data_IF_730323158032
#
_entry.id   IF_730323158032
#
_cell.length_a   1.000
_cell.length_b   1.000
_cell.length_c   1.000
_cell.angle_alpha   90.00
_cell.angle_beta   90.00
_cell.angle_gamma   90.00
#
_symmetry.space_group_name_H-M   'P 1'
#
loop_
_entity.id
_entity.type
_entity.pdbx_description
1 polymer ?
#
# COMPACT_ATOMS: atom_id res chain seq x y z
N UNK A 1 26.87 -10.35 -10.74
CA UNK A 1 26.55 -8.70 -9.71
C UNK A 1 25.20 -8.23 -10.56
N UNK A 2 23.91 -8.52 -9.94
CA UNK A 2 22.79 -8.17 -10.77
C UNK A 2 22.83 -6.60 -10.79
N UNK A 3 22.17 -6.23 -12.06
CA UNK A 3 22.25 -4.50 -12.65
C UNK A 3 21.30 -4.04 -12.37
N UNK A 4 21.60 -2.60 -12.02
CA UNK A 4 20.07 -1.97 -11.55
C UNK A 4 19.99 -0.70 -12.60
N UNK A 5 18.82 -0.49 -13.05
CA UNK A 5 18.00 0.10 -13.55
C UNK A 5 17.03 1.59 -13.04
N UNK A 6 16.68 2.42 -13.56
CA UNK A 6 15.81 3.82 -13.49
C UNK A 6 14.51 3.82 -13.87
N UNK A 7 13.82 5.08 -13.38
CA UNK A 7 12.31 5.42 -13.67
C UNK A 7 11.96 6.98 -13.23
N UNK A 8 11.12 7.20 -14.24
CA UNK A 8 10.62 8.55 -14.27
C UNK A 8 8.96 8.80 -14.28
N UNK A 9 8.22 10.03 -14.04
CA UNK A 9 7.03 9.83 -14.52
C UNK A 9 6.74 10.18 -16.13
N UNK A 10 5.22 9.91 -16.81
CA UNK A 10 5.34 9.95 -18.30
C UNK A 10 4.88 11.59 -18.78
N UNK A 11 5.86 12.03 -19.86
CA UNK A 11 5.69 13.47 -20.35
C UNK A 11 5.15 13.53 -22.05
N UNK A 12 4.85 13.74 -22.64
CA UNK A 12 4.54 13.34 -24.29
C UNK A 12 5.70 13.50 -25.69
N UNK A 13 5.51 12.91 -26.30
CA UNK A 13 6.02 12.69 -27.81
C UNK A 13 6.80 12.92 -28.32
N UNK A 14 7.89 11.88 -29.21
CA UNK A 14 8.38 12.29 -30.41
C UNK A 14 9.69 11.58 -30.61
N UNK A 15 9.73 10.42 -31.92
CA UNK A 15 10.51 10.05 -32.93
C UNK A 15 11.70 9.45 -33.09
N UNK A 16 11.92 8.26 -33.10
CA UNK A 16 12.73 7.37 -34.18
C UNK A 16 14.06 7.97 -34.31
N UNK A 17 14.74 7.02 -34.39
CA UNK A 17 16.10 6.11 -35.25
C UNK A 17 16.84 5.15 -34.43
N UNK A 18 17.34 4.11 -34.73
CA UNK A 18 17.90 3.28 -34.62
C UNK A 18 19.52 3.17 -35.22
N UNK A 19 19.96 2.88 -34.81
CA UNK A 19 20.72 1.60 -34.15
C UNK A 19 21.67 0.98 -33.13
N UNK A 20 22.20 -0.37 -32.97
CA UNK A 20 23.15 -0.86 -32.34
C UNK A 20 22.97 -1.21 -30.89
N UNK A 21 23.48 -2.81 -30.65
CA UNK A 21 23.64 -2.98 -29.72
C UNK A 21 25.49 -2.30 -28.88
N UNK A 22 25.32 -2.07 -27.57
CA UNK A 22 26.64 -3.05 -26.78
C UNK A 22 26.04 -2.60 -25.40
N UNK A 23 27.59 -3.54 -24.42
CA UNK A 23 26.57 -3.67 -23.39
C UNK A 23 27.25 -2.15 -22.27
N UNK A 24 26.25 -1.53 -21.72
CA UNK A 24 26.79 0.34 -21.21
C UNK A 24 25.83 0.08 -19.95
N UNK A 25 26.23 0.72 -18.80
CA UNK A 25 26.21 0.80 -17.67
C UNK A 25 25.14 2.41 -18.28
N UNK A 26 24.49 2.89 -17.27
CA UNK A 26 23.57 3.90 -17.37
C UNK A 26 23.06 4.77 -16.63
N UNK A 27 23.44 5.95 -16.05
CA UNK A 27 23.11 7.04 -15.50
C UNK A 27 21.94 7.88 -15.42
N UNK A 28 21.40 8.91 -14.76
CA UNK A 28 20.28 9.64 -15.04
C UNK A 28 20.16 10.88 -13.90
N UNK A 29 19.20 11.82 -14.55
CA UNK A 29 18.95 12.98 -13.66
C UNK A 29 17.96 13.40 -13.74
N UNK A 30 17.01 14.60 -12.85
CA UNK A 30 15.20 14.31 -12.66
C UNK A 30 15.62 16.24 -12.29
N UNK A 31 13.85 16.96 -12.74
CA UNK A 31 13.78 18.23 -12.88
C UNK A 31 12.52 18.82 -12.30
N UNK A 32 12.25 19.03 -10.70
CA UNK A 32 10.94 19.80 -10.08
C UNK A 32 11.18 21.39 -9.73
N UNK A 33 10.45 22.29 -9.45
CA UNK A 33 10.98 23.60 -9.35
C UNK A 33 10.15 24.16 -8.44
N UNK A 34 10.57 24.76 -7.17
CA UNK A 34 9.84 25.13 -6.06
C UNK A 34 11.48 25.19 -5.10
N UNK A 35 11.64 26.83 -4.42
CA UNK A 35 13.18 27.35 -5.00
C UNK A 35 14.45 26.96 -3.82
N UNK A 36 15.37 26.89 -4.92
CA UNK A 36 16.91 26.59 -3.92
C UNK A 36 17.28 25.96 -3.63
N UNK A 37 17.45 24.37 -4.62
CA UNK A 37 18.85 24.26 -5.04
C UNK A 37 18.19 23.59 -6.39
N UNK A 38 18.44 23.92 -7.41
CA UNK A 38 18.12 22.72 -8.31
C UNK A 38 18.94 21.78 -9.15
N UNK A 39 18.31 20.41 -8.98
CA UNK A 39 18.46 19.14 -9.37
C UNK A 39 17.36 17.96 -8.71
N UNK A 40 16.66 17.62 -9.43
CA UNK A 40 15.88 16.35 -9.70
C UNK A 40 16.62 15.41 -9.21
N UNK A 41 16.84 14.28 -8.76
CA UNK A 41 18.05 13.34 -8.35
C UNK A 41 17.37 11.40 -8.72
N UNK A 42 16.99 10.85 -9.67
CA UNK A 42 16.46 9.97 -10.07
C UNK A 42 16.77 8.45 -9.06
N UNK A 43 15.82 7.75 -8.66
CA UNK A 43 16.28 6.25 -8.08
C UNK A 43 16.65 4.88 -9.05
N UNK A 44 17.91 4.74 -8.38
CA UNK A 44 18.69 3.82 -9.15
C UNK A 44 18.38 2.25 -8.48
N UNK A 45 17.44 1.27 -9.28
CA UNK A 45 17.38 -0.31 -8.72
C UNK A 45 17.70 -1.32 -9.47
N UNK A 46 18.37 -2.59 -8.98
CA UNK A 46 18.78 -3.80 -9.44
C UNK A 46 17.18 -3.95 -10.40
N UNK A 47 17.52 -4.38 -11.45
CA UNK A 47 16.32 -5.15 -12.77
C UNK A 47 15.91 -6.06 -12.10
N UNK A 48 16.52 -6.96 -11.85
CA UNK A 48 15.80 -8.64 -11.27
C UNK A 48 14.91 -7.89 -9.84
N UNK A 49 15.11 -7.25 -8.97
CA UNK A 49 14.37 -7.26 -8.21
C UNK A 49 13.48 -6.44 -8.55
N UNK A 50 13.31 -5.15 -9.47
CA UNK A 50 11.97 -4.86 -9.37
C UNK A 50 11.05 -5.67 -10.41
N UNK A 51 11.77 -6.37 -11.57
CA UNK A 51 11.13 -7.62 -12.24
C UNK A 51 10.15 -8.23 -11.74
N UNK A 52 11.19 -9.11 -10.38
CA UNK A 52 11.22 -10.29 -9.71
C UNK A 52 9.29 -10.33 -8.92
N UNK A 53 8.70 -8.61 -8.69
CA UNK A 53 7.72 -8.42 -8.04
C UNK A 53 6.76 -7.82 -8.65
N UNK A 54 6.91 -6.90 -10.13
CA UNK A 54 6.21 -6.06 -10.61
C UNK A 54 6.30 -6.49 -12.44
N UNK A 55 4.65 -6.71 -12.95
CA UNK A 55 4.52 -7.00 -14.25
C UNK A 55 4.85 -5.56 -15.23
N UNK A 56 4.03 -4.82 -14.08
CA UNK A 56 4.62 -3.54 -15.00
C UNK A 56 6.40 -3.03 -15.44
N UNK A 57 7.25 -3.38 -14.40
CA UNK A 57 8.76 -3.43 -14.25
C UNK A 57 9.40 -4.60 -15.15
N UNK A 58 8.44 -5.94 -15.60
CA UNK A 58 8.75 -7.07 -16.63
C UNK A 58 8.53 -6.30 -18.04
N UNK A 59 7.22 -5.69 -18.35
CA UNK A 59 7.19 -5.19 -19.42
C UNK A 59 7.36 -3.49 -20.11
N UNK A 60 7.63 -3.07 -18.88
CA UNK A 60 8.50 -1.81 -19.47
C UNK A 60 9.66 -1.89 -19.52
N UNK A 61 10.52 -2.79 -18.88
CA UNK A 61 12.23 -3.18 -19.14
C UNK A 61 11.92 -4.17 -20.72
N UNK A 62 11.22 -5.03 -21.04
CA UNK A 62 11.08 -5.32 -22.29
C UNK A 62 10.96 -4.50 -23.14
N UNK A 63 10.00 -3.51 -23.06
CA UNK A 63 9.89 -2.75 -24.34
C UNK A 63 10.84 -1.42 -24.44
N UNK A 64 11.58 -0.93 -23.55
CA UNK A 64 12.20 0.05 -24.00
C UNK A 64 13.50 -0.15 -24.43
N UNK A 65 14.39 -1.33 -23.70
CA UNK A 65 15.31 -1.89 -24.40
C UNK A 65 15.41 -2.56 -25.82
N UNK A 66 14.12 -2.18 -26.55
CA UNK A 66 13.68 -2.41 -28.28
C UNK A 66 14.37 -1.02 -28.79
N UNK A 67 14.28 0.10 -27.50
CA UNK A 67 14.23 1.62 -28.71
C UNK A 67 15.63 2.22 -28.49
N UNK A 68 16.25 1.66 -27.98
CA UNK A 68 18.32 2.06 -28.04
C UNK A 68 18.12 3.52 -26.85
N UNK A 69 19.25 3.34 -26.46
CA UNK A 69 20.19 4.83 -25.95
C UNK A 69 19.45 5.45 -24.43
N UNK A 70 18.56 5.36 -23.87
CA UNK A 70 17.76 5.71 -22.75
C UNK A 70 17.17 4.17 -21.65
N UNK A 71 17.82 4.11 -20.79
CA UNK A 71 17.04 3.26 -19.70
C UNK A 71 16.65 4.04 -18.95
N UNK A 72 15.45 4.26 -18.98
CA UNK A 72 14.62 5.25 -18.65
C UNK A 72 12.95 4.46 -18.98
N UNK A 73 12.77 3.91 -17.49
CA UNK A 73 11.42 3.45 -17.00
C UNK A 73 10.16 4.65 -16.44
N UNK A 74 9.34 5.58 -17.35
CA UNK A 74 8.59 5.86 -16.82
C UNK A 74 7.16 5.26 -16.13
N UNK A 75 7.21 5.13 -14.99
CA UNK A 75 6.31 4.95 -13.97
C UNK A 75 4.90 6.01 -14.12
N UNK A 76 3.74 5.62 -13.52
CA UNK A 76 2.22 6.94 -13.42
C UNK A 76 2.81 7.42 -11.95
N UNK A 77 1.91 8.53 -12.14
CA UNK A 77 2.01 9.49 -11.57
C UNK A 77 2.25 9.09 -9.56
N UNK A 78 3.21 8.60 -9.28
CA UNK A 78 3.33 8.45 -8.04
C UNK A 78 4.05 9.10 -7.61
N UNK A 79 3.67 9.57 -6.26
CA UNK A 79 4.50 10.56 -5.39
C UNK A 79 6.18 10.23 -5.18
N UNK A 80 6.93 10.87 -4.92
CA UNK A 80 8.56 10.62 -4.58
C UNK A 80 8.52 9.95 -3.52
N UNK A 81 7.95 10.39 -2.09
CA UNK A 81 7.48 9.35 -1.26
C UNK A 81 7.16 8.27 -1.11
N UNK A 82 5.80 7.76 -1.43
CA UNK A 82 5.53 6.67 -1.75
C UNK A 82 6.20 5.71 -2.76
N UNK A 83 6.93 6.21 -3.62
CA UNK A 83 7.85 5.26 -4.55
C UNK A 83 9.05 4.94 -3.75
N UNK A 84 9.89 5.88 -3.09
CA UNK A 84 11.16 5.64 -2.04
C UNK A 84 10.56 4.53 -1.39
N UNK A 85 9.07 4.69 -0.33
CA UNK A 85 8.53 3.58 0.12
C UNK A 85 8.57 2.07 -0.46
N UNK A 86 7.74 2.09 -1.36
CA UNK A 86 7.81 0.90 -2.63
C UNK A 86 9.17 0.04 -2.80
N UNK A 87 10.45 1.28 -3.21
CA UNK A 87 11.45 0.85 -2.82
C UNK A 87 12.37 0.04 -1.80
N UNK A 88 11.69 0.29 -0.70
CA UNK A 88 12.44 -0.11 0.40
C UNK A 88 11.07 -0.49 1.55
N UNK A 89 10.90 -1.09 0.92
CA UNK A 89 9.07 -1.78 1.65
C UNK A 89 10.33 -2.86 3.04
N UNK A 90 11.15 -3.42 2.99
CA UNK A 90 11.09 -3.97 4.12
C UNK A 90 11.89 -2.45 5.06
N UNK A 91 11.40 -1.20 4.74
CA UNK A 91 11.18 -0.04 6.25
C UNK A 91 9.69 0.13 5.66
N UNK A 92 8.77 -0.81 5.64
CA UNK A 92 7.31 -0.33 5.73
C UNK A 92 7.05 0.34 7.17
N UNK A 93 6.08 1.57 6.99
CA UNK A 93 6.28 2.61 8.53
C UNK A 93 5.73 1.04 9.34
N UNK A 94 6.71 1.44 10.13
CA UNK A 94 5.63 0.34 11.58
C UNK A 94 5.20 1.32 12.59
N UNK A 95 3.95 1.69 12.77
CA UNK A 95 3.89 2.93 13.78
C UNK A 95 2.11 3.16 13.61
N UNK A 96 1.64 3.78 14.47
CA UNK A 96 0.38 4.28 14.43
C UNK A 96 -0.15 5.37 13.27
N UNK A 97 0.53 5.99 13.60
CA UNK A 97 0.57 7.39 12.46
C UNK A 97 0.73 7.62 11.36
N UNK A 98 1.11 6.41 10.41
CA UNK A 98 1.36 6.45 9.31
C UNK A 98 0.02 5.64 8.21
N UNK A 99 -1.07 5.54 8.52
CA UNK A 99 -2.15 4.49 7.92
C UNK A 99 -2.21 5.22 6.35
N UNK A 100 -1.85 6.43 6.21
CA UNK A 100 -2.12 7.20 4.96
C UNK A 100 -1.19 6.72 3.85
N UNK A 101 0.08 6.26 4.38
CA UNK A 101 1.07 6.07 3.70
C UNK A 101 1.34 4.66 2.98
N UNK A 102 0.49 3.88 3.91
CA UNK A 102 0.09 2.57 3.29
C UNK A 102 -0.75 2.46 2.74
N UNK A 103 -2.14 3.03 2.33
CA UNK A 103 -2.95 3.27 1.46
C UNK A 103 -2.29 3.69 -0.14
N UNK A 104 -1.55 5.25 -0.08
CA UNK A 104 -0.69 5.57 -1.09
C UNK A 104 0.38 4.43 -1.38
N UNK A 105 0.88 3.46 -0.55
CA UNK A 105 1.69 2.56 -1.06
C UNK A 105 0.87 1.48 -1.85
N UNK A 106 -0.84 0.91 -1.65
CA UNK A 106 -1.54 0.02 -2.21
C UNK A 106 -1.82 0.27 -3.63
N UNK A 107 -2.05 1.98 -3.29
CA UNK A 107 -2.51 2.33 -4.78
C UNK A 107 -1.45 2.14 -5.72
N UNK A 108 -0.14 2.49 -5.30
CA UNK A 108 0.89 2.59 -6.59
C UNK A 108 1.60 1.08 -6.42
N UNK A 109 1.05 0.24 -5.80
CA UNK A 109 1.35 -1.12 -5.80
C UNK A 109 0.33 -1.85 -7.09
N UNK A 110 -1.31 -1.14 -6.96
CA UNK A 110 -2.34 -1.19 -8.28
C UNK A 110 -1.41 -0.71 -9.48
N UNK A 111 -0.97 0.56 -9.56
CA UNK A 111 -0.49 1.28 -10.49
C UNK A 111 0.56 0.45 -11.30
N UNK A 112 1.52 -0.52 -10.37
CA UNK A 112 3.03 -0.96 -10.84
C UNK A 112 2.63 -2.22 -11.48
N UNK A 113 1.13 -2.80 -10.95
CA UNK A 113 1.01 -4.45 -11.28
C UNK A 113 2.17 -5.42 -9.98
N UNK A 114 1.89 -4.60 -9.05
CA UNK A 114 2.55 -5.49 -7.75
C UNK A 114 1.90 -6.13 -6.93
N UNK A 115 1.63 -7.09 -6.94
CA UNK A 115 0.45 -7.74 -5.82
C UNK A 115 1.47 -8.44 -4.80
N UNK A 116 2.43 -8.37 -5.05
CA UNK A 116 3.48 -8.67 -3.25
C UNK A 116 3.24 -7.49 -2.77
N UNK A 117 3.40 -6.02 -3.28
CA UNK A 117 3.40 -4.73 -2.19
C UNK A 117 1.83 -4.68 -1.97
N UNK A 118 0.91 -5.02 -3.22
CA UNK A 118 -0.52 -4.57 -2.29
C UNK A 118 -0.92 -5.69 -0.84
N UNK A 119 -0.22 -6.93 -1.25
CA UNK A 119 -0.65 -8.25 -0.13
C UNK A 119 0.30 -7.80 1.35
N UNK A 120 1.94 -7.23 1.18
CA UNK A 120 2.13 -6.64 2.43
C UNK A 120 1.50 -5.52 3.06
N UNK A 121 1.31 -4.49 2.14
CA UNK A 121 0.29 -3.33 3.13
C UNK A 121 -0.82 -4.10 3.43
N UNK A 122 -1.79 -4.75 2.77
CA UNK A 122 -3.16 -5.44 3.93
C UNK A 122 -1.91 -6.43 5.10
N UNK A 123 -1.14 -6.93 5.00
CA UNK A 123 -0.80 -7.41 5.85
C UNK A 123 -0.42 -6.33 7.76
N UNK A 124 0.27 -5.55 6.74
CA UNK A 124 0.43 -4.53 7.95
C UNK A 124 -1.00 -3.34 8.34
N UNK A 125 -1.91 -3.36 7.16
CA UNK A 125 -3.02 -3.10 7.87
C UNK A 125 -3.96 -3.69 8.85
N UNK A 126 -3.87 -5.08 8.59
CA UNK A 126 -4.18 -5.74 9.77
C UNK A 126 -3.60 -5.96 11.20
N UNK A 127 -2.40 -6.12 10.79
CA UNK A 127 -1.79 -5.96 12.11
C UNK A 127 -1.98 -4.82 13.01
N UNK A 128 -1.78 -3.42 12.41
CA UNK A 128 -2.43 -2.38 13.01
C UNK A 128 -3.93 -2.49 13.63
N UNK A 129 -5.02 -2.74 12.62
CA UNK A 129 -6.40 -2.81 13.22
C UNK A 129 -6.52 -4.10 14.48
N UNK A 130 -5.50 -5.26 14.72
CA UNK A 130 -5.30 -5.72 15.89
C UNK A 130 -5.13 -5.03 16.81
N UNK A 131 -4.42 -4.03 16.89
CA UNK A 131 -3.46 -3.40 17.88
C UNK A 131 -4.14 -2.26 18.61
N UNK A 132 -5.33 -2.00 18.01
CA UNK A 132 -6.96 -0.77 18.40
C UNK A 132 -7.60 -1.16 19.66
N UNK A 133 -7.74 -0.50 20.31
CA UNK A 133 -8.45 -1.05 21.64
C UNK A 133 -9.87 -1.29 21.28
N UNK A 134 -10.24 -0.79 19.96
CA UNK A 134 -11.79 -1.67 19.47
C UNK A 134 -11.49 -1.68 17.93
N UNK A 135 -10.29 -2.07 17.39
CA UNK A 135 -9.98 -2.85 15.88
C UNK A 135 -10.09 -1.56 15.08
N UNK A 136 -10.28 -0.24 15.52
CA UNK A 136 -10.98 1.01 14.48
C UNK A 136 -9.27 1.65 13.61
N UNK A 137 -8.83 1.22 12.70
CA UNK A 137 -7.83 2.15 12.18
C UNK A 137 -8.31 3.30 11.77
N UNK A 138 -7.01 4.50 12.16
CA UNK A 138 -7.84 5.75 11.84
C UNK A 138 -7.15 5.70 10.45
N UNK A 139 -8.08 6.44 9.94
CA UNK A 139 -8.02 6.96 8.31
C UNK A 139 -8.91 8.40 8.17
N UNK A 140 -7.89 9.70 8.42
CA UNK A 140 -8.33 10.46 7.47
C UNK A 140 -9.11 10.80 6.36
N UNK A 141 -10.21 11.79 6.20
CA UNK A 141 -10.96 11.74 4.71
C UNK A 141 -10.04 11.92 3.59
N UNK A 142 -9.46 12.28 3.80
CA UNK A 142 -8.38 12.45 2.18
C UNK A 142 -7.65 11.31 1.97
N UNK A 143 -7.49 10.39 2.51
CA UNK A 143 -6.78 9.03 2.52
C UNK A 143 -8.03 7.96 2.16
N UNK A 144 -9.68 8.15 2.68
CA UNK A 144 -10.35 7.45 1.79
C UNK A 144 -10.58 8.16 0.63
N UNK A 145 -10.58 9.28 0.64
CA UNK A 145 -10.71 10.10 -0.91
C UNK A 145 -10.04 9.46 -1.36
N UNK A 146 -8.72 9.47 -1.56
CA UNK A 146 -7.20 8.90 -2.47
C UNK A 146 -7.65 6.98 -2.88
N UNK A 147 -7.95 6.63 -1.77
CA UNK A 147 -8.29 5.41 -2.35
C UNK A 147 -9.91 5.07 -3.03
N UNK A 148 -10.90 5.92 -3.17
CA UNK A 148 -11.82 5.94 -4.04
C UNK A 148 -11.77 6.28 -5.45
N UNK A 149 -10.61 7.51 -5.60
CA UNK A 149 -10.33 7.89 -6.62
C UNK A 149 -8.90 6.99 -7.30
N UNK A 150 -8.54 6.24 -6.88
CA UNK A 150 -7.29 5.45 -7.77
C UNK A 150 -7.85 4.00 -7.41
N UNK A 151 -8.89 3.74 -7.19
CA UNK A 151 -8.63 1.87 -7.17
C UNK A 151 -10.50 1.33 -8.02
N UNK A 152 -10.59 0.37 -8.08
CA UNK A 152 -11.30 -0.23 -8.88
C UNK A 152 -12.38 -0.58 -7.21
N UNK A 153 -13.50 -0.38 -7.88
CA UNK A 153 -14.89 -0.41 -7.06
C UNK A 153 -15.05 -1.22 -6.13
N UNK A 154 -14.60 -3.10 -6.97
CA UNK A 154 -14.43 -4.12 -6.89
C UNK A 154 -12.81 -4.89 -5.80
N UNK A 155 -12.17 -2.99 -5.47
CA UNK A 155 -10.62 -3.63 -5.08
C UNK A 155 -10.93 -4.06 -3.78
N UNK A 156 -9.67 -4.75 -3.21
CA UNK A 156 -9.82 -5.60 -1.95
C UNK A 156 -9.39 -4.35 -0.81
N UNK A 157 -8.76 -3.37 -1.33
CA UNK A 157 -8.34 -2.29 -0.32
C UNK A 157 -9.52 -1.68 -0.09
N UNK A 158 -10.93 -1.44 -1.40
CA UNK A 158 -12.15 -0.81 -0.42
C UNK A 158 -12.52 -1.88 0.37
N UNK A 159 -12.87 -3.40 -0.14
CA UNK A 159 -13.59 -4.21 1.06
C UNK A 159 -13.20 -3.80 2.07
N UNK A 160 -11.47 -4.07 2.32
CA UNK A 160 -10.94 -4.23 3.66
C UNK A 160 -11.58 -2.68 4.46
N UNK A 161 -11.44 -1.66 3.95
CA UNK A 161 -11.68 -0.57 4.35
C UNK A 161 -13.49 -0.18 4.76
N UNK A 162 -14.21 -0.82 4.10
CA UNK A 162 -15.21 -0.67 4.02
C UNK A 162 -15.69 -1.80 5.31
N UNK A 163 -15.22 -3.34 5.50
CA UNK A 163 -15.32 -3.96 6.59
C UNK A 163 -14.66 -3.54 7.80
N UNK A 164 -13.39 -2.43 8.07
CA UNK A 164 -12.76 -1.80 9.33
C UNK A 164 -14.01 -1.28 9.47
N UNK A 165 -14.39 0.00 8.82
CA UNK A 165 -15.24 1.10 8.88
C UNK A 165 -16.75 0.31 9.86
N UNK A 166 -17.30 -0.45 8.82
CA UNK A 166 -18.72 -1.22 9.49
C UNK A 166 -18.25 -1.99 10.64
N UNK A 167 -16.99 -2.22 11.22
CA UNK A 167 -16.93 -2.91 12.93
C UNK A 167 -17.07 -2.48 13.82
N UNK A 168 -16.63 -0.69 13.18
CA UNK A 168 -16.01 0.20 14.43
C UNK A 168 -17.15 1.45 14.48
N UNK A 169 -17.82 1.57 13.43
CA UNK A 169 -18.59 2.81 13.21
C UNK A 169 -20.18 2.28 13.89
N UNK A 170 -20.73 3.65 14.87
CA UNK A 170 -22.04 3.56 15.08
C UNK A 170 -22.74 4.54 15.03
N UNK A 171 -23.50 5.13 15.53
CA UNK A 171 -24.69 6.43 15.03
C UNK A 171 -23.34 7.82 15.41
N UNK A 172 -23.29 7.72 16.57
CA UNK A 172 -21.98 8.59 17.35
C UNK A 172 -20.71 9.02 16.53
N UNK A 173 -20.76 7.76 15.87
CA UNK A 173 -18.73 8.02 15.65
C UNK A 173 -19.25 8.35 13.70
N UNK A 174 -20.26 7.85 13.46
CA UNK A 174 -21.06 8.39 12.12
C UNK A 174 -21.04 10.07 11.99
N UNK A 175 -22.13 10.62 13.14
CA UNK A 175 -22.29 11.98 12.94
C UNK A 175 -21.49 12.71 13.45
N UNK A 176 -19.73 12.39 13.30
CA UNK A 176 -18.49 12.69 13.43
C UNK A 176 -17.91 13.04 11.88
N UNK A 177 -18.25 12.67 11.16
CA UNK A 177 -17.93 12.78 9.84
C UNK A 177 -18.20 14.19 9.28
N UNK A 178 -17.74 14.87 8.54
CA UNK A 178 -17.47 15.82 7.94
C UNK A 178 -17.86 15.15 6.40
N UNK A 179 -19.13 15.13 6.00
CA UNK A 179 -19.92 14.37 4.92
C UNK A 179 -19.27 14.75 3.58
N UNK A 180 -18.63 16.48 3.93
CA UNK A 180 -17.96 17.12 2.60
C UNK A 180 -16.66 16.49 2.47
N UNK A 181 -15.82 15.73 3.30
CA UNK A 181 -14.34 15.43 3.15
C UNK A 181 -14.60 14.37 2.62
N UNK A 182 -15.61 13.37 2.46
CA UNK A 182 -15.42 11.86 1.84
C UNK A 182 -16.04 11.74 0.47
N UNK A 183 -15.76 10.98 -0.10
CA UNK A 183 -16.36 10.50 -1.70
C UNK A 183 -18.04 10.38 -1.78
N UNK A 184 -19.08 10.78 -1.96
CA UNK A 184 -20.28 10.24 -2.09
C UNK A 184 -20.83 9.07 -2.00
N UNK A 185 -19.71 8.16 -3.15
CA UNK A 185 -20.38 6.71 -2.86
C UNK A 185 -19.37 5.94 -1.58
N UNK A 186 -18.48 6.55 -1.19
CA UNK A 186 -18.38 5.38 0.68
C UNK A 186 -19.15 5.82 1.53
N UNK A 187 -19.86 6.58 1.53
CA UNK A 187 -21.16 6.20 2.37
C UNK A 187 -22.40 5.62 1.75
N UNK A 188 -22.48 5.16 0.58
CA UNK A 188 -23.34 4.40 -0.08
C UNK A 188 -22.80 2.98 0.47
N UNK A 189 -21.50 2.45 0.01
CA UNK A 189 -20.53 1.49 -0.13
C UNK A 189 -20.93 0.99 1.33
N UNK A 190 -20.38 1.89 2.17
CA UNK A 190 -20.50 1.85 3.73
C UNK A 190 -22.03 0.92 4.18
N UNK A 191 -22.78 1.95 3.51
CA UNK A 191 -24.29 1.48 4.11
C UNK A 191 -25.06 0.25 3.93
N UNK A 192 -24.40 -0.23 2.26
CA UNK A 192 -24.52 -1.52 2.10
C UNK A 192 -23.62 -2.68 2.28
N UNK A 193 -22.68 -2.12 3.16
CA UNK A 193 -21.66 -3.48 3.85
C UNK A 193 -22.07 -3.55 5.46
N UNK A 194 -22.72 -2.58 5.54
CA UNK A 194 -23.59 -2.53 6.98
C UNK A 194 -24.64 -3.36 7.06
N UNK A 195 -25.45 -3.73 6.20
CA UNK A 195 -26.36 -4.35 5.47
C UNK A 195 -26.06 -5.88 5.06
N UNK A 196 -24.88 -6.09 4.65
CA UNK A 196 -24.81 -7.11 4.54
C UNK A 196 -24.26 -7.79 5.95
N UNK A 197 -23.50 -7.26 7.01
CA UNK A 197 -22.85 -7.77 8.17
C UNK A 197 -24.11 -7.44 9.06
N UNK A 198 -25.18 -6.72 8.97
CA UNK A 198 -25.92 -7.04 10.50
C UNK A 198 -26.18 -7.77 10.92
N UNK A 199 -26.39 -9.57 10.89
CA UNK A 199 -26.59 -10.17 11.31
C UNK A 199 -25.23 -11.30 11.76
N UNK A 200 -24.45 -10.42 11.51
CA UNK A 200 -22.96 -11.15 12.36
C UNK A 200 -22.55 -10.25 13.18
N UNK A 201 -21.37 -10.92 14.24
CA UNK A 201 -21.03 -10.12 15.31
C UNK A 201 -19.36 -9.26 14.69
N UNK A 202 -19.52 -8.12 14.83
CA UNK A 202 -18.09 -7.97 14.36
C UNK A 202 -16.78 -8.33 14.67
N UNK A 203 -16.73 -9.54 15.82
CA UNK A 203 -15.77 -10.51 16.13
C UNK A 203 -14.88 -11.42 14.87
N UNK A 204 -16.49 -11.26 13.80
CA UNK A 204 -16.57 -12.44 13.16
C UNK A 204 -16.14 -11.75 11.54
N UNK A 205 -16.18 -10.74 11.45
CA UNK A 205 -15.77 -10.00 10.67
C UNK A 205 -14.40 -8.88 10.10
N UNK A 206 -14.43 -8.80 11.34
CA UNK A 206 -13.49 -7.59 11.54
C UNK A 206 -11.83 -8.14 11.53
N UNK A 207 -10.99 -7.01 10.28
CA UNK A 207 -9.93 -7.56 9.84
C UNK A 207 -9.00 -7.86 10.87
N UNK A 208 -8.46 -9.11 10.76
CA UNK A 208 -6.95 -9.60 11.51
C UNK A 208 -6.18 -10.61 11.05
N UNK A 209 -5.34 -11.34 11.55
CA UNK A 209 -4.15 -12.07 10.51
C UNK A 209 -4.51 -13.47 10.37
N UNK A 210 -5.26 -13.68 11.15
CA UNK A 210 -6.45 -15.22 10.60
C UNK A 210 -6.97 -15.02 9.46
N UNK A 211 -7.79 -13.72 8.87
CA UNK A 211 -8.38 -12.96 8.01
C UNK A 211 -8.13 -12.48 7.17
N UNK A 212 -6.72 -12.25 7.09
CA UNK A 212 -6.13 -11.09 5.81
C UNK A 212 -6.37 -11.69 4.08
N UNK A 213 -6.28 -12.94 4.76
CA UNK A 213 -6.08 -14.12 3.21
C UNK A 213 -7.94 -13.14 2.28
N UNK A 214 -8.18 -12.74 2.86
CA UNK A 214 -9.86 -12.13 2.24
C UNK A 214 -9.89 -10.95 1.62
N UNK A 215 -8.25 -10.08 1.74
CA UNK A 215 -8.61 -9.05 1.16
C UNK A 215 -6.78 -9.18 0.39
N UNK A 216 -6.12 -10.53 0.44
CA UNK A 216 -5.30 -10.88 -0.64
C UNK A 216 -5.35 -11.04 -1.74
N UNK A 217 -4.31 -10.68 -2.83
CA UNK A 217 -4.89 -11.34 -4.44
C UNK A 217 -3.71 -12.58 -3.82
N UNK A 218 -4.63 -13.25 -5.30
CA UNK A 218 -3.88 -14.63 -5.32
C UNK A 218 -4.05 -14.65 -6.62
N UNK A 219 -2.93 -15.14 -7.38
CA UNK A 219 -2.88 -15.66 -8.59
C UNK A 219 -3.84 -17.02 -9.11
N UNK A 220 -5.20 -17.02 -9.68
CA UNK A 220 -5.87 -18.12 -10.26
C UNK A 220 -6.90 -18.78 -9.12
N UNK A 221 -7.84 -19.51 -9.28
CA UNK A 221 -8.69 -19.71 -8.94
C UNK A 221 -8.69 -21.14 -8.18
N UNK A 222 -7.50 -21.44 -8.09
CA UNK A 222 -7.18 -22.74 -7.34
C UNK A 222 -5.88 -23.31 -6.63
N UNK A 223 -4.61 -22.33 -6.74
CA UNK A 223 -3.32 -23.05 -6.17
C UNK A 223 -3.01 -22.52 -5.29
N UNK A 224 -3.96 -21.79 -3.88
CA UNK A 224 -3.87 -22.07 -2.75
C UNK A 224 -4.88 -21.47 -1.45
N UNK A 225 -5.60 -22.60 -1.45
CA UNK A 225 -6.84 -22.97 -0.61
C UNK A 225 -6.72 -23.20 0.61
N UNK A 226 -5.57 -22.76 1.13
CA UNK A 226 -4.85 -22.65 2.74
C UNK A 226 -3.80 -21.99 2.51
N UNK A 227 -4.61 -20.97 4.36
CA UNK A 227 -4.06 -19.61 4.31
C UNK A 227 -2.67 -20.30 5.05
N UNK A 228 -1.92 -21.34 4.68
CA UNK A 228 -0.68 -21.71 5.24
C UNK A 228 0.57 -21.47 4.01
N UNK A 229 -0.07 -21.61 2.69
CA UNK A 229 1.13 -21.05 1.63
C UNK A 229 1.16 -19.62 1.39
N UNK A 230 -0.02 -18.73 2.06
CA UNK A 230 0.09 -17.31 1.86
C UNK A 230 1.40 -16.99 2.71
N UNK A 231 1.44 -17.98 4.10
CA UNK A 231 2.30 -17.25 4.86
C UNK A 231 3.65 -17.56 4.66
N UNK A 232 3.84 -18.48 3.64
CA UNK A 232 5.04 -18.74 3.12
C UNK A 232 5.96 -17.25 2.65
N UNK A 233 4.87 -16.87 1.65
CA UNK A 233 5.00 -15.64 0.73
C UNK A 233 5.50 -14.25 0.93
N UNK A 234 5.62 -14.41 2.73
CA UNK A 234 5.60 -13.54 3.36
C UNK A 234 7.08 -13.62 4.56
N UNK A 235 7.95 -13.51 3.84
CA UNK A 235 9.17 -13.59 4.34
C UNK A 235 9.72 -12.49 5.68
N UNK A 236 9.40 -12.84 6.98
CA UNK A 236 10.19 -11.95 7.93
C UNK A 236 9.06 -10.92 9.06
N UNK A 237 7.67 -10.51 8.33
CA UNK A 237 6.66 -9.77 8.91
C UNK A 237 6.26 -10.48 10.19
N UNK A 238 5.98 -11.74 10.51
CA UNK A 238 5.13 -11.94 11.51
C UNK A 238 6.11 -12.68 12.94
N UNK A 239 7.71 -12.35 13.04
CA UNK A 239 8.49 -12.31 13.42
C UNK A 239 9.00 -11.51 14.16
N UNK A 240 8.17 -10.42 14.12
CA UNK A 240 8.67 -8.77 15.32
C UNK A 240 7.34 -8.88 16.35
N UNK A 241 7.25 -8.98 17.27
CA UNK A 241 6.68 -7.67 17.93
C UNK A 241 7.83 -6.96 18.45
N UNK A 242 7.71 -5.62 18.38
CA UNK A 242 8.59 -4.27 18.01
C UNK A 242 8.71 -4.42 20.13
N UNK A 243 9.46 -5.09 20.55
CA UNK A 243 9.99 -4.83 21.92
C UNK A 243 9.16 -3.14 22.80
N UNK A 244 9.69 -2.10 21.70
CA UNK A 244 9.30 -1.13 21.91
C UNK A 244 7.34 -0.51 21.99
N UNK A 245 7.16 -1.01 20.97
CA UNK A 245 5.25 -1.64 20.70
C UNK A 245 4.57 -2.26 22.12
N UNK A 246 5.27 -2.97 22.27
CA UNK A 246 4.98 -3.80 23.84
C UNK A 246 5.09 -2.83 24.56
N UNK A 247 6.05 -2.55 25.06
CA UNK A 247 6.53 -1.48 26.48
C UNK A 247 5.61 -0.64 26.25
N UNK A 248 5.30 0.46 25.41
CA UNK A 248 4.61 2.00 25.27
C UNK A 248 2.88 0.79 25.89
N UNK A 249 2.32 0.11 25.01
CA UNK A 249 1.28 -0.72 25.51
C UNK A 249 1.01 -0.88 26.62
N UNK A 250 2.32 -1.67 26.95
CA UNK A 250 2.33 -1.82 28.68
C UNK A 250 2.19 -0.86 29.87
N UNK A 251 2.94 0.29 29.40
CA UNK A 251 2.68 1.85 29.79
C UNK A 251 1.48 2.08 29.99
N UNK A 252 1.25 2.71 29.32
CA UNK A 252 -0.45 2.51 28.86
C UNK A 252 -1.52 2.15 29.46
N UNK A 253 -1.30 0.72 29.46
CA UNK A 253 -2.12 0.05 30.63
C UNK A 253 -2.05 0.40 31.56
N UNK A 254 -0.81 0.27 32.15
CA UNK A 254 -0.36 0.91 33.88
C UNK A 254 -0.93 2.13 34.29
N UNK A 255 -0.64 3.18 33.36
CA UNK A 255 -1.46 4.34 33.39
C UNK A 255 -3.03 4.28 33.34
N UNK A 256 -3.96 3.88 32.81
CA UNK A 256 -5.16 3.17 32.50
C UNK A 256 -5.79 2.44 33.88
N UNK A 257 -4.64 1.68 33.99
CA UNK A 257 -5.25 1.43 35.72
C UNK A 257 -4.87 1.87 36.60
N UNK A 258 -4.10 2.92 36.56
CA UNK A 258 -3.99 3.95 37.77
C UNK A 258 -5.08 4.81 37.65
N UNK A 259 -5.25 5.66 36.62
CA UNK A 259 -6.52 6.31 36.98
C UNK A 259 -7.88 6.25 37.24
N UNK A 260 -8.03 4.62 36.99
CA UNK A 260 -8.91 3.47 37.48
C UNK A 260 -9.49 3.09 38.62
N UNK A 261 -8.32 3.63 39.39
CA UNK A 261 -8.00 3.24 40.81
C UNK A 261 -8.08 4.11 41.94
N UNK A 262 -8.60 5.90 41.19
CA UNK A 262 -9.14 7.27 41.97
C UNK A 262 -10.88 7.56 41.84
#
# INVERSE_FOLDING_TARGET
MPTPIKIEPATEAVSRKRPALEHGQVKLKRRLHGPRRSGRSPFIFHKDRLCQSSDFFVAACAREWQQGDEKIIRVPAIEPSTFELYTDWTSLPTGEQETGNLLQLYIAGDMLLDERVKNLVIDELVIRTGHWPHGSLCVEPEHVRHVWEHSAADSNIRAFLLTSFAATMNPTKIGLFEKEFYPSDFFYDLALRHMELRDSSPRDYIPNVAKRCRYHIHAGPSKFSQHSDCVKQTPGLLARPSEKVTEQLNKKRREDRARRAQ
#
